data_IF_875505015934
#
_entry.id   IF_875505015934
#
_cell.length_a   1.000
_cell.length_b   1.000
_cell.length_c   1.000
_cell.angle_alpha   90.00
_cell.angle_beta   90.00
_cell.angle_gamma   90.00
#
_symmetry.space_group_name_H-M   'P 1'
#
loop_
_entity.id
_entity.type
_entity.pdbx_description
1 polymer ?
#
# COMPACT_ATOMS: atom_id res chain seq x y z
N UNK A 1 7.06 7.03 1.16
CA UNK A 1 7.89 6.10 0.12
C UNK A 1 7.34 4.41 0.01
N UNK A 2 7.59 4.31 -1.16
CA UNK A 2 7.05 2.73 -1.48
C UNK A 2 8.66 2.10 -2.20
N UNK A 3 9.35 1.24 -1.28
CA UNK A 3 9.98 0.20 -1.59
C UNK A 3 10.15 -0.38 -2.79
N UNK A 4 11.59 -0.35 -3.65
CA UNK A 4 11.14 -0.80 -5.25
C UNK A 4 10.41 -2.04 -5.35
N UNK A 5 10.73 -3.19 -4.27
CA UNK A 5 10.04 -4.43 -4.56
C UNK A 5 8.51 -4.56 -3.90
N UNK A 6 8.07 -3.28 -3.94
CA UNK A 6 6.61 -3.08 -3.04
C UNK A 6 5.58 -3.27 -4.53
N UNK A 7 4.99 -4.64 -4.79
CA UNK A 7 3.73 -3.91 -5.79
C UNK A 7 1.96 -3.17 -5.72
N UNK A 8 2.21 -2.17 -6.06
CA UNK A 8 1.71 -1.41 -6.01
C UNK A 8 0.51 -1.22 -6.97
N UNK A 9 -0.51 -1.48 -6.65
CA UNK A 9 -1.46 -1.86 -8.13
C UNK A 9 -2.02 -0.17 -8.47
N UNK A 10 -1.54 0.43 -10.02
CA UNK A 10 -1.59 1.69 -10.31
C UNK A 10 -2.35 2.39 -9.85
N UNK A 11 -4.28 1.97 -9.49
CA UNK A 11 -5.41 2.00 -9.70
C UNK A 11 -5.71 2.46 -7.60
N UNK A 12 -4.14 1.85 -7.16
CA UNK A 12 -4.43 2.17 -5.52
C UNK A 12 -3.98 3.58 -4.85
N UNK A 13 -4.53 3.89 -4.50
CA UNK A 13 -4.67 5.73 -3.53
C UNK A 13 -3.74 5.19 -2.31
N UNK A 14 -2.26 5.57 -2.25
CA UNK A 14 -1.49 5.69 -0.80
C UNK A 14 -1.60 7.35 -0.90
N UNK A 15 -2.28 7.52 0.33
CA UNK A 15 -1.86 8.62 1.42
C UNK A 15 -0.95 9.48 1.40
N UNK A 16 -0.14 10.56 1.98
CA UNK A 16 0.74 10.64 2.37
C UNK A 16 1.35 10.70 3.49
N UNK A 17 2.61 10.74 3.14
CA UNK A 17 3.69 10.08 4.36
C UNK A 17 3.20 8.59 4.51
N UNK A 18 2.63 7.71 4.10
CA UNK A 18 2.82 6.46 3.99
C UNK A 18 3.79 5.81 3.74
N UNK A 19 4.61 4.67 4.54
CA UNK A 19 5.74 3.70 4.00
C UNK A 19 4.95 2.53 4.11
N UNK A 20 5.59 2.02 2.87
CA UNK A 20 5.36 0.47 1.71
C UNK A 20 6.63 -0.30 1.59
N UNK A 21 6.57 -1.62 2.74
CA UNK A 21 8.07 -2.09 3.04
C UNK A 21 7.90 -3.12 2.08
N UNK A 22 9.37 -3.77 1.77
CA UNK A 22 9.84 -4.61 0.82
C UNK A 22 8.70 -5.91 0.43
N UNK A 23 8.10 -6.15 -0.54
CA UNK A 23 7.44 -7.54 -1.03
C UNK A 23 5.96 -7.35 -0.83
N UNK A 24 5.41 -5.91 -0.35
CA UNK A 24 4.00 -5.74 0.26
C UNK A 24 3.24 -5.90 -1.16
N UNK A 25 2.38 -6.06 -0.79
CA UNK A 25 0.59 -5.94 -1.95
C UNK A 25 0.19 -4.99 -1.94
N UNK A 26 -0.22 -4.29 -2.57
CA UNK A 26 -1.34 -3.03 -2.30
C UNK A 26 -2.13 -3.34 -3.82
N UNK A 27 -3.35 -3.94 -4.00
CA UNK A 27 -4.69 -4.40 -4.77
C UNK A 27 -5.18 -3.09 -5.48
N UNK A 28 -5.48 -3.37 -6.78
CA UNK A 28 -6.62 -2.50 -7.24
C UNK A 28 -7.85 -1.83 -6.49
N UNK A 29 -7.95 -0.49 -6.42
CA UNK A 29 -8.77 -0.12 -6.06
C UNK A 29 -8.77 0.11 -4.15
N UNK A 30 -7.40 -0.10 -3.60
CA UNK A 30 -6.91 0.30 -2.66
C UNK A 30 -7.13 1.62 -2.15
N UNK A 31 -7.27 1.77 -0.55
CA UNK A 31 -6.88 3.46 -0.37
C UNK A 31 -6.27 3.14 1.04
N UNK A 32 -4.99 3.66 1.13
CA UNK A 32 -4.63 3.81 2.73
C UNK A 32 -4.59 5.05 2.62
N UNK A 33 -4.85 5.02 3.87
CA UNK A 33 -4.62 6.25 4.77
C UNK A 33 -3.66 7.22 5.14
N UNK A 34 -3.25 8.31 5.23
CA UNK A 34 -2.03 8.82 5.18
C UNK A 34 -1.53 8.53 6.92
N UNK A 35 -0.16 8.58 6.20
CA UNK A 35 0.64 7.98 7.21
C UNK A 35 0.71 6.60 7.63
N UNK A 36 0.23 5.72 6.74
CA UNK A 36 0.14 4.71 7.32
C UNK A 36 1.29 3.42 6.80
N UNK A 37 2.01 2.52 7.72
CA UNK A 37 3.00 1.57 7.66
C UNK A 37 2.27 0.41 7.20
N UNK A 38 2.72 -0.05 5.78
CA UNK A 38 3.03 -1.55 5.17
C UNK A 38 3.90 -2.42 5.20
N UNK A 39 3.83 -2.89 6.40
CA UNK A 39 4.75 -3.88 6.70
C UNK A 39 5.52 -5.12 5.66
N UNK A 40 6.54 -5.49 5.65
CA UNK A 40 7.24 -6.06 5.10
C UNK A 40 6.04 -7.20 4.43
N UNK A 41 5.84 -7.79 2.96
CA UNK A 41 4.92 -8.75 2.92
C UNK A 41 3.62 -8.48 2.76
N UNK A 42 2.99 -7.66 3.20
CA UNK A 42 1.74 -7.50 3.74
C UNK A 42 1.25 -7.14 2.00
N UNK A 43 -0.46 -8.02 2.64
CA UNK A 43 -0.96 -8.11 1.14
C UNK A 43 -2.67 -7.49 1.88
N UNK A 44 -2.74 -6.27 0.79
CA UNK A 44 -3.79 -5.20 1.21
C UNK A 44 -4.48 -5.54 -0.20
N UNK A 45 -5.95 -6.07 -0.21
CA UNK A 45 -6.57 -6.63 -0.98
C UNK A 45 -7.68 -5.60 -1.90
N UNK A 46 -7.99 -6.24 -3.01
CA UNK A 46 -8.77 -5.29 -3.75
C UNK A 46 -9.93 -4.20 -3.14
N UNK A 47 -9.88 -3.44 -3.35
CA UNK A 47 -11.12 -2.01 -2.55
C UNK A 47 -11.06 -1.83 -0.95
N UNK A 48 -9.73 -2.23 -0.67
CA UNK A 48 -9.66 -2.17 0.49
C UNK A 48 -9.39 -0.97 1.48
N UNK A 49 -10.15 -0.03 2.28
CA UNK A 49 -9.48 1.05 2.87
C UNK A 49 -9.33 0.65 4.12
N UNK A 50 -7.96 0.93 4.44
CA UNK A 50 -6.90 0.78 5.75
C UNK A 50 -6.82 2.12 6.17
N UNK A 51 -6.75 2.74 7.26
CA UNK A 51 -6.50 4.26 8.04
C UNK A 51 -7.41 5.54 8.51
#
# INVERSE_FOLDING_TARGET
MIDETADVDSTAHIGDGCQIWHVAQVREGAVVGRGCVIGRGAYIGPSVRLG
#
